data_IF_159655007744
#
_entry.id   IF_159655007744
#
_cell.length_a   1.000
_cell.length_b   1.000
_cell.length_c   1.000
_cell.angle_alpha   90.00
_cell.angle_beta   90.00
_cell.angle_gamma   90.00
#
_symmetry.space_group_name_H-M   'P 1'
#
loop_
_entity.id
_entity.type
_entity.pdbx_description
1 polymer ?
#
# COMPACT_ATOMS: atom_id res chain seq x y z
N UNK A 1 7.17 14.34 2.52
CA UNK A 1 6.88 13.41 2.62
C UNK A 1 5.85 13.50 1.22
N UNK A 2 6.38 13.68 0.09
CA UNK A 2 5.73 12.70 -1.02
C UNK A 2 6.77 11.78 -2.11
N UNK A 3 7.27 11.13 -1.35
CA UNK A 3 8.18 9.96 -2.11
C UNK A 3 7.18 8.92 -2.94
N UNK A 4 7.87 8.35 -3.81
CA UNK A 4 6.78 7.47 -4.76
C UNK A 4 8.30 6.74 -5.42
N UNK A 5 8.15 5.22 -4.96
CA UNK A 5 9.19 4.36 -5.82
C UNK A 5 8.74 3.02 -6.27
N UNK A 6 9.04 3.03 -7.51
CA UNK A 6 9.04 1.27 -7.97
C UNK A 6 9.92 0.54 -7.80
N UNK A 7 9.74 -1.16 -7.64
CA UNK A 7 10.74 -1.79 -7.77
C UNK A 7 9.94 -2.82 -8.04
N UNK A 8 10.53 -3.63 -9.22
CA UNK A 8 10.19 -4.84 -9.93
C UNK A 8 9.69 -6.16 -9.34
N UNK A 9 10.71 -6.31 -8.48
CA UNK A 9 10.82 -7.22 -7.05
C UNK A 9 10.72 -6.78 -5.49
N UNK A 10 10.19 -6.95 -4.50
CA UNK A 10 10.01 -6.83 -3.07
C UNK A 10 10.87 -7.81 -2.15
N UNK A 11 11.00 -7.54 -1.15
CA UNK A 11 11.16 -8.84 0.14
C UNK A 11 10.48 -7.79 1.12
N UNK A 12 9.33 -8.20 1.96
CA UNK A 12 9.05 -7.62 3.30
C UNK A 12 10.00 -7.78 4.01
N UNK A 13 9.87 -6.87 4.92
CA UNK A 13 11.16 -6.82 6.52
C UNK A 13 10.67 -8.26 7.10
N UNK A 14 12.00 -9.03 7.28
CA UNK A 14 11.47 -10.07 7.97
C UNK A 14 11.00 -11.40 7.37
N UNK A 15 10.65 -11.25 6.02
CA UNK A 15 10.24 -12.16 4.94
C UNK A 15 11.12 -12.90 4.41
N UNK A 16 11.32 -14.17 4.20
CA UNK A 16 12.51 -14.95 3.37
C UNK A 16 12.03 -15.19 2.07
N UNK A 17 11.35 -14.93 1.67
CA UNK A 17 10.27 -14.97 -0.07
C UNK A 17 9.98 -13.39 -0.39
N UNK A 18 10.54 -13.71 -1.75
CA UNK A 18 10.85 -12.50 -2.76
C UNK A 18 9.27 -12.89 -2.99
N UNK A 19 8.64 -11.90 -3.83
CA UNK A 19 7.43 -11.46 -4.54
C UNK A 19 8.07 -10.48 -5.69
N UNK A 20 7.54 -11.31 -6.96
CA UNK A 20 7.80 -10.45 -8.22
C UNK A 20 6.27 -10.28 -8.53
N UNK A 21 6.36 -9.20 -9.49
CA UNK A 21 4.92 -8.59 -9.41
C UNK A 21 4.66 -7.00 -10.09
N UNK A 22 5.95 -6.48 -9.71
CA UNK A 22 6.15 -4.74 -9.27
C UNK A 22 4.96 -4.55 -8.25
N UNK A 23 6.67 -3.55 -7.45
CA UNK A 23 5.65 -2.94 -6.22
C UNK A 23 5.61 -1.40 -6.27
N UNK A 24 4.64 -0.83 -5.54
CA UNK A 24 4.74 0.89 -5.50
C UNK A 24 4.87 0.87 -3.97
N UNK A 25 6.34 1.73 -3.56
CA UNK A 25 5.89 2.75 -2.40
C UNK A 25 5.68 3.53 -2.16
N UNK A 26 4.96 4.33 -1.67
CA UNK A 26 3.69 5.46 -1.46
C UNK A 26 4.55 6.23 0.35
N UNK A 27 4.89 7.50 0.31
CA UNK A 27 4.77 8.44 1.33
C UNK A 27 3.09 8.70 1.46
N UNK A 28 3.16 9.05 3.18
CA UNK A 28 1.51 8.85 3.68
C UNK A 28 1.20 10.21 2.72
N UNK A 29 1.88 11.29 2.09
CA UNK A 29 1.41 12.11 1.96
C UNK A 29 0.94 12.43 0.04
N UNK A 30 1.13 11.02 -0.57
CA UNK A 30 0.85 11.29 -2.03
C UNK A 30 -0.83 10.66 -1.75
N UNK A 31 -1.29 11.32 -3.13
CA UNK A 31 -2.76 11.64 -3.36
C UNK A 31 -2.89 10.48 -4.90
N UNK A 32 -3.89 9.87 -4.40
CA UNK A 32 -4.07 8.98 -5.88
C UNK A 32 -3.67 9.59 -7.31
N UNK A 33 -4.28 11.02 -7.30
CA UNK A 33 -3.91 11.71 -8.82
C UNK A 33 -1.83 11.48 -8.81
N UNK A 34 -1.52 11.58 -7.76
CA UNK A 34 0.16 11.80 -7.91
C UNK A 34 0.25 10.21 -8.23
N UNK A 35 -0.08 9.10 -7.11
CA UNK A 35 0.45 7.96 -7.49
C UNK A 35 -0.52 7.16 -8.90
N UNK A 36 -1.38 7.37 -9.89
CA UNK A 36 -1.68 7.08 -10.89
C UNK A 36 -0.89 7.45 -11.95
N UNK A 37 -0.34 8.88 -11.69
CA UNK A 37 0.50 9.49 -12.70
C UNK A 37 1.87 9.03 -12.82
N UNK A 38 2.31 8.46 -11.81
CA UNK A 38 3.46 7.79 -11.71
C UNK A 38 3.78 6.12 -12.24
N UNK A 39 2.30 5.19 -11.32
CA UNK A 39 1.99 4.04 -12.14
C UNK A 39 2.39 3.86 -13.70
N UNK A 40 1.20 5.21 -14.22
CA UNK A 40 1.47 5.20 -15.93
C UNK A 40 2.75 5.62 -15.98
N UNK A 41 3.68 6.03 -15.58
CA UNK A 41 4.89 6.59 -16.02
C UNK A 41 5.59 4.91 -16.36
N UNK A 42 5.61 4.03 -15.65
CA UNK A 42 6.49 2.71 -15.40
C UNK A 42 5.39 1.69 -16.05
N UNK A 43 4.54 2.06 -16.65
CA UNK A 43 3.18 0.68 -17.78
C UNK A 43 2.99 0.14 -15.99
N UNK A 44 2.18 0.41 -15.06
CA UNK A 44 1.28 -0.25 -14.03
C UNK A 44 0.52 0.42 -13.73
N UNK A 45 -0.96 -0.50 -13.17
CA UNK A 45 -1.99 -0.20 -12.63
C UNK A 45 -1.83 -0.09 -10.84
N UNK A 46 -2.84 0.62 -10.68
CA UNK A 46 -2.60 0.66 -9.34
C UNK A 46 -4.51 0.58 -8.76
N UNK A 47 -4.82 -0.68 -8.26
CA UNK A 47 -6.09 -0.55 -6.98
C UNK A 47 -6.17 0.65 -6.43
N UNK A 48 -6.81 2.17 -6.62
CA UNK A 48 -7.18 3.05 -5.72
C UNK A 48 -8.26 3.32 -5.78
N UNK A 49 -8.28 4.51 -5.24
CA UNK A 49 -9.75 5.69 -5.13
C UNK A 49 -10.19 6.01 -6.20
N UNK A 50 -11.54 6.21 -6.76
CA UNK A 50 -12.08 7.26 -8.09
C UNK A 50 -11.60 8.87 -7.90
N UNK A 51 -11.86 9.04 -6.54
CA UNK A 51 -11.42 10.57 -6.22
C UNK A 51 -10.01 10.78 -6.53
N UNK A 52 -9.00 11.17 -7.14
CA UNK A 52 -8.43 11.80 -7.15
C UNK A 52 -7.37 12.33 -5.94
N UNK A 53 -8.01 13.27 -5.45
CA UNK A 53 -7.61 13.93 -4.08
C UNK A 53 -7.47 13.27 -3.22
N UNK A 54 -7.80 12.08 -2.60
CA UNK A 54 -7.74 11.36 -1.69
C UNK A 54 -6.17 10.82 -1.36
N UNK A 55 -5.91 10.69 -0.54
CA UNK A 55 -4.60 10.21 0.40
C UNK A 55 -4.22 8.52 -0.57
N UNK A 56 -3.47 8.11 -0.71
CA UNK A 56 -3.08 6.69 -1.21
C UNK A 56 -3.13 5.81 0.03
N UNK A 57 -1.70 6.33 0.71
CA UNK A 57 -1.11 5.64 1.74
C UNK A 57 -1.70 6.06 3.32
N UNK A 58 -3.20 6.64 3.52
CA UNK A 58 -3.40 6.82 4.64
C UNK A 58 -5.05 5.83 4.93
N UNK A 59 -6.47 6.95 5.00
CA UNK A 59 -7.37 6.03 5.54
C UNK A 59 -8.13 5.52 4.57
N UNK A 60 -7.72 5.26 3.61
CA UNK A 60 -8.62 4.72 2.42
C UNK A 60 -8.28 3.06 2.30
N UNK A 61 -6.67 3.08 1.94
CA UNK A 61 -6.30 0.95 2.02
C UNK A 61 -6.56 0.54 3.27
N UNK A 62 -6.42 1.70 4.33
CA UNK A 62 -6.48 1.02 6.33
C UNK A 62 -7.60 0.66 6.51
N UNK A 63 -8.99 1.37 5.95
CA UNK A 63 -10.43 1.46 6.35
C UNK A 63 -11.24 0.57 5.24
N UNK A 64 -10.23 -0.21 4.50
CA UNK A 64 -10.41 -1.00 2.79
C UNK A 64 -10.37 -0.37 1.57
N UNK A 65 -10.62 0.69 1.46
CA UNK A 65 -10.35 1.22 0.00
C UNK A 65 -11.23 0.54 -1.30
N UNK A 66 -12.53 0.43 -1.41
CA UNK A 66 -12.77 0.51 -2.19
C UNK A 66 -12.41 0.86 -3.72
N UNK A 67 -12.32 -0.16 -5.33
CA UNK A 67 -11.87 0.64 -6.16
C UNK A 67 -13.01 -0.24 -7.35
N UNK A 68 -12.52 0.65 -8.73
CA UNK A 68 -13.40 -0.02 -9.87
C UNK A 68 -12.59 -1.44 -10.06
N UNK A 69 -11.23 -1.66 -9.70
CA UNK A 69 -10.90 -2.65 -9.83
C UNK A 69 -10.77 -4.11 -8.59
N UNK A 70 -11.62 -3.52 -8.26
CA UNK A 70 -12.16 -4.90 -6.62
C UNK A 70 -12.32 -5.76 -7.01
N UNK A 71 -13.72 -5.80 -7.95
CA UNK A 71 -14.25 -7.01 -8.31
C UNK A 71 -13.13 -8.11 -8.81
N UNK A 72 -11.98 -7.61 -9.47
CA UNK A 72 -11.10 -8.35 -10.11
C UNK A 72 -9.79 -8.32 -9.27
N UNK A 73 -9.20 -7.20 -8.33
CA UNK A 73 -7.75 -7.39 -7.83
C UNK A 73 -7.81 -6.89 -6.07
N UNK A 74 -9.45 -7.33 -5.37
CA UNK A 74 -9.83 -7.13 -4.32
C UNK A 74 -9.64 -5.60 -3.73
N UNK A 75 -9.75 -5.42 -2.31
CA UNK A 75 -9.61 -4.09 -1.80
C UNK A 75 -8.44 -3.61 -1.80
N UNK A 76 -8.39 -2.33 -1.62
CA UNK A 76 -6.89 -1.57 -1.20
C UNK A 76 -5.92 -1.91 0.06
N UNK A 77 -6.99 -2.52 0.62
CA UNK A 77 -6.13 -3.66 2.13
C UNK A 77 -5.91 -5.01 1.66
N UNK A 78 -6.25 -5.37 0.27
CA UNK A 78 -5.86 -6.71 0.21
C UNK A 78 -4.25 -6.18 -0.51
N UNK A 79 -4.40 -4.89 -1.23
CA UNK A 79 -2.78 -4.97 -2.31
C UNK A 79 -1.87 -4.48 -1.02
N UNK A 80 -1.92 -4.39 -0.09
CA UNK A 80 -0.92 -4.05 0.72
C UNK A 80 0.30 -4.88 1.03
N UNK A 81 1.67 -4.83 0.84
CA UNK A 81 2.70 -6.14 1.29
C UNK A 81 3.21 -5.74 2.77
N UNK A 82 3.29 -4.30 2.96
CA UNK A 82 4.15 -3.98 4.48
C UNK A 82 3.77 -2.97 4.40
N UNK A 83 3.71 -1.98 5.99
CA UNK A 83 3.53 -1.22 6.24
C UNK A 83 4.16 -0.46 7.26
N UNK A 84 4.55 0.57 6.90
CA UNK A 84 5.53 1.52 8.22
C UNK A 84 4.65 2.49 9.18
N UNK A 85 4.80 2.56 10.18
CA UNK A 85 3.72 2.84 11.09
C UNK A 85 4.59 3.54 12.62
N UNK A 86 3.91 4.55 13.08
CA UNK A 86 4.53 4.61 14.62
C UNK A 86 3.32 4.20 15.54
N UNK A 87 3.64 3.30 16.18
CA UNK A 87 2.70 3.07 17.45
C UNK A 87 2.67 3.64 18.29
N UNK A 88 1.82 3.76 19.57
CA UNK A 88 1.15 4.78 20.72
C UNK A 88 2.51 4.96 21.38
N UNK A 89 3.69 4.33 21.48
CA UNK A 89 4.96 4.63 22.44
C UNK A 89 5.41 5.16 21.75
N UNK A 90 5.81 5.40 20.23
CA UNK A 90 5.93 6.54 19.44
C UNK A 90 7.42 5.62 18.74
N UNK A 91 7.20 4.44 18.41
CA UNK A 91 8.62 3.80 18.30
C UNK A 91 7.35 3.07 16.47
N UNK A 92 8.87 3.44 15.66
CA UNK A 92 8.61 3.15 14.08
C UNK A 92 8.63 1.64 14.08
N UNK A 93 7.93 1.35 13.38
CA UNK A 93 7.34 0.01 13.27
C UNK A 93 7.52 -0.75 11.99
N UNK A 94 7.98 -1.54 11.55
CA UNK A 94 7.25 -2.14 9.95
C UNK A 94 6.76 -3.33 10.14
N UNK A 95 5.59 -3.50 9.65
CA UNK A 95 4.45 -4.75 9.82
C UNK A 95 4.06 -5.11 8.56
N UNK A 96 4.21 -7.04 8.54
CA UNK A 96 3.71 -7.51 7.32
C UNK A 96 3.28 -8.61 8.12
N UNK A 97 2.99 -10.05 7.16
CA UNK A 97 2.59 -11.12 7.53
C UNK A 97 4.09 -11.81 8.25
N UNK A 98 5.12 -11.30 8.25
CA UNK A 98 6.37 -12.03 9.09
C UNK A 98 6.87 -11.28 10.51
N UNK A 99 6.07 -9.91 10.41
CA UNK A 99 6.32 -8.93 11.39
C UNK A 99 5.61 -8.24 11.83
N UNK A 100 5.07 -8.55 13.50
CA UNK A 100 4.06 -8.08 14.13
C UNK A 100 2.42 -8.49 12.86
N UNK A 101 2.36 -9.76 12.99
CA UNK A 101 1.20 -9.95 11.94
C UNK A 101 -0.38 -9.30 12.34
N UNK A 102 -0.43 -9.94 13.57
CA UNK A 102 -1.72 -9.48 14.34
C UNK A 102 -1.97 -7.86 14.01
N UNK A 103 -0.79 -6.53 14.45
CA UNK A 103 -1.37 -5.68 13.73
C UNK A 103 -1.32 -5.36 12.31
N UNK A 104 -0.42 -6.04 11.60
CA UNK A 104 -0.35 -5.44 10.31
C UNK A 104 -2.12 -6.51 9.60
N UNK A 105 -2.25 -7.66 10.63
CA UNK A 105 -4.20 -7.84 9.58
C UNK A 105 -4.90 -6.44 11.02
N UNK A 106 -4.67 -6.40 12.02
CA UNK A 106 -5.94 -4.94 12.56
C UNK A 106 -5.58 -3.84 11.29
N UNK A 107 -4.19 -3.53 11.27
CA UNK A 107 -4.55 -2.11 10.51
C UNK A 107 -4.84 -2.12 9.11
N UNK A 108 -5.27 -3.29 8.44
CA UNK A 108 -5.54 -3.85 6.92
C UNK A 108 -7.03 -4.13 7.21
N UNK A 109 -7.61 -2.36 7.66
CA UNK A 109 -9.82 -2.70 7.80
C UNK A 109 -9.97 -1.98 8.99
N UNK A 110 -9.41 -2.35 10.34
CA UNK A 110 -9.85 -1.51 11.54
C UNK A 110 -9.61 0.07 11.56
N UNK A 111 -8.91 0.78 10.05
CA UNK A 111 -9.01 2.20 10.38
C UNK A 111 -7.78 2.73 11.38
N UNK A 112 -7.77 4.08 10.92
CA UNK A 112 -7.25 5.04 11.88
C UNK A 112 -6.11 5.19 12.70
N UNK A 113 -4.74 5.99 12.01
CA UNK A 113 -4.03 6.60 13.09
C UNK A 113 -2.56 5.92 12.89
N UNK A 114 -2.19 5.14 11.77
CA UNK A 114 -0.75 4.66 11.53
C UNK A 114 -0.35 5.67 10.45
N UNK A 115 0.67 6.39 10.83
CA UNK A 115 1.56 7.22 9.58
C UNK A 115 2.56 6.70 9.07
N UNK A 116 2.50 5.75 7.51
CA UNK A 116 3.36 5.89 6.12
C UNK A 116 3.40 4.62 6.23
N UNK A 117 2.63 4.06 5.27
CA UNK A 117 2.33 3.12 4.32
C UNK A 117 3.39 3.05 3.21
N UNK A 118 4.32 2.37 3.59
CA UNK A 118 5.22 2.53 2.13
C UNK A 118 5.14 1.64 1.29
N UNK A 119 3.98 0.88 1.39
CA UNK A 119 4.20 -0.35 0.12
C UNK A 119 2.39 -0.50 -0.33
N UNK A 120 2.31 -0.46 -1.33
CA UNK A 120 1.00 -0.74 -1.98
C UNK A 120 1.28 -2.06 -2.94
N UNK A 121 0.72 -3.14 -3.22
CA UNK A 121 1.08 -4.35 -4.41
C UNK A 121 -0.34 -3.66 -4.46
N UNK A 122 -0.15 -3.76 -6.32
CA UNK A 122 -1.40 -4.16 -7.01
C UNK A 122 -0.87 -4.69 -8.16
N UNK A 123 -1.01 -5.71 -8.37
CA UNK A 123 -0.80 -6.48 -9.45
C UNK A 123 -2.09 -6.16 -10.54
N UNK A 124 -1.43 -5.45 -11.72
CA UNK A 124 -2.86 -5.34 -12.84
C UNK A 124 -2.33 -6.91 -13.68
N UNK A 125 -3.48 -7.87 -14.00
CA UNK A 125 -3.55 -8.71 -14.70
C UNK A 125 -3.87 -8.14 -15.60
N UNK A 126 -3.38 -7.59 -16.94
CA UNK A 126 -3.69 -7.25 -18.12
C UNK A 126 -2.54 -7.08 -19.31
N UNK A 127 -1.66 -8.43 -19.46
CA UNK A 127 -1.16 -7.97 -20.94
C UNK A 127 -1.98 -8.05 -22.17
#
# INVERSE_FOLDING_TARGET
MKDIQFNQTFVPYGCSKEFDGGFLTLDAGVQWGEAYKYADSVDRLIVGGGATSVGSAGGFPLGGGYSLLSPSLGLGLNNIAELELVTADGQLRKVNECSDPDLFWAARGGGGGANCISSLLMGSALT
#
